data_IF_046661908567
#
_entry.id   IF_046661908567
#
_cell.length_a   1.000
_cell.length_b   1.000
_cell.length_c   1.000
_cell.angle_alpha   90.00
_cell.angle_beta   90.00
_cell.angle_gamma   90.00
#
_symmetry.space_group_name_H-M   'P 1'
#
loop_
_entity.id
_entity.type
_entity.pdbx_description
1 polymer ?
#
# COMPACT_ATOMS: atom_id res chain seq x y z
N UNK A 1 -16.58 6.12 -8.02
CA UNK A 1 -15.51 5.11 -8.23
C UNK A 1 -16.36 4.61 -7.01
N UNK A 2 -16.85 3.01 -7.21
CA UNK A 2 -17.29 2.16 -5.47
C UNK A 2 -16.01 1.97 -4.76
N UNK A 3 -16.36 2.41 -3.08
CA UNK A 3 -15.34 1.64 -2.07
C UNK A 3 -14.94 0.19 -2.45
N UNK A 4 -15.46 -0.79 -2.42
CA UNK A 4 -15.49 -1.69 -2.79
C UNK A 4 -14.28 -2.16 -3.80
N UNK A 5 -14.33 -1.58 -4.97
CA UNK A 5 -12.87 -1.58 -5.69
C UNK A 5 -11.83 -1.20 -4.76
N UNK A 6 -11.55 0.04 -4.37
CA UNK A 6 -10.47 0.18 -3.37
C UNK A 6 -10.10 -0.70 -2.61
N UNK A 7 -10.62 -1.27 -1.67
CA UNK A 7 -10.48 -2.17 -0.70
C UNK A 7 -10.00 -3.45 -1.39
N UNK A 8 -10.23 -3.74 -2.77
CA UNK A 8 -10.31 -5.10 -3.29
C UNK A 8 -8.42 -4.86 -3.83
N UNK A 9 -8.56 -3.21 -4.35
CA UNK A 9 -7.07 -3.37 -4.68
C UNK A 9 -6.24 -3.10 -3.74
N UNK A 10 -6.46 -2.34 -2.45
CA UNK A 10 -5.56 -2.49 -1.75
C UNK A 10 -5.08 -3.37 -0.88
N UNK A 11 -6.10 -4.57 -0.61
CA UNK A 11 -6.22 -5.67 -0.30
C UNK A 11 -5.07 -6.82 -1.30
N UNK A 12 -5.39 -7.18 -2.60
CA UNK A 12 -4.38 -7.52 -3.84
C UNK A 12 -3.03 -6.66 -3.74
N UNK A 13 -2.65 -5.70 -3.12
CA UNK A 13 -1.59 -4.93 -3.10
C UNK A 13 -0.80 -6.05 -1.91
N UNK A 14 -1.65 -5.72 -0.72
CA UNK A 14 -1.16 -5.94 0.68
C UNK A 14 -0.60 -7.74 0.48
N UNK A 15 -1.52 -8.50 -0.34
CA UNK A 15 -0.94 -9.94 -0.65
C UNK A 15 -0.24 -10.49 -1.03
N UNK A 16 0.93 -9.21 -2.38
CA UNK A 16 1.15 -9.68 -3.08
C UNK A 16 2.95 -8.75 -2.68
N UNK A 17 2.63 -8.12 -1.55
CA UNK A 17 4.16 -7.97 -0.91
C UNK A 17 4.50 -9.22 0.06
N UNK A 18 5.35 -9.71 -0.25
CA UNK A 18 6.32 -10.22 0.84
C UNK A 18 6.91 -9.78 2.09
N UNK A 19 6.96 -10.20 2.98
CA UNK A 19 7.45 -10.01 4.43
C UNK A 19 7.20 -8.64 5.21
N UNK A 20 6.30 -8.62 4.78
CA UNK A 20 5.25 -7.30 5.83
C UNK A 20 4.91 -8.05 7.39
N UNK A 21 5.55 -7.14 8.60
CA UNK A 21 5.16 -7.61 9.71
C UNK A 21 3.72 -8.23 9.83
N UNK A 22 3.80 -9.04 11.09
CA UNK A 22 2.27 -9.61 11.05
C UNK A 22 1.38 -8.43 12.04
N UNK A 23 1.79 -7.95 12.62
CA UNK A 23 1.38 -6.37 13.25
C UNK A 23 1.29 -5.26 12.02
N UNK A 24 1.84 -5.04 11.32
CA UNK A 24 1.50 -4.23 9.95
C UNK A 24 0.27 -4.94 9.30
N UNK A 25 0.13 -6.11 9.10
CA UNK A 25 -0.66 -6.95 8.42
C UNK A 25 -1.96 -7.12 9.21
N UNK A 26 -2.15 -6.35 10.19
CA UNK A 26 -3.21 -6.54 10.97
C UNK A 26 -3.71 -5.23 11.28
N UNK A 27 -2.95 -4.20 11.39
CA UNK A 27 -3.50 -2.76 11.27
C UNK A 27 -3.51 -2.24 10.02
N UNK A 28 -3.24 -2.86 8.65
CA UNK A 28 -3.76 -2.56 7.69
C UNK A 28 -5.18 -3.07 7.01
N UNK A 29 -5.38 -4.17 7.74
CA UNK A 29 -6.99 -4.80 7.50
C UNK A 29 -7.46 -4.01 8.40
N UNK A 30 -7.30 -3.52 9.84
CA UNK A 30 -8.34 -2.96 10.07
C UNK A 30 -8.75 -1.46 9.54
N UNK A 31 -7.48 -0.69 9.15
CA UNK A 31 -7.94 0.13 8.22
C UNK A 31 -8.55 0.13 7.12
N UNK A 32 -8.80 -0.67 6.18
CA UNK A 32 -9.04 -1.64 5.70
C UNK A 32 -11.04 -1.62 5.65
N UNK A 33 -11.43 -2.18 7.21
CA UNK A 33 -12.64 -2.29 7.42
C UNK A 33 -13.45 -1.22 7.76
N UNK A 34 -12.53 -0.07 7.92
CA UNK A 34 -13.07 0.97 8.68
C UNK A 34 -13.09 2.23 7.52
N UNK A 35 -12.93 1.38 5.81
CA UNK A 35 -12.84 2.24 4.76
C UNK A 35 -11.67 3.57 4.90
N UNK A 36 -10.92 3.46 5.92
CA UNK A 36 -9.70 4.24 5.99
C UNK A 36 -8.16 4.00 4.64
N UNK A 37 -8.44 3.83 3.97
CA UNK A 37 -7.84 3.40 2.40
C UNK A 37 -7.04 4.24 2.44
N UNK A 38 -6.73 5.54 2.75
CA UNK A 38 -5.47 6.27 2.66
C UNK A 38 -4.28 5.84 3.66
N UNK A 39 -5.24 6.09 5.18
CA UNK A 39 -4.05 5.65 6.12
C UNK A 39 -4.05 4.15 5.69
N UNK A 40 -4.45 3.28 5.02
CA UNK A 40 -3.79 1.57 5.09
C UNK A 40 -2.74 1.75 4.16
N UNK A 41 -2.96 2.80 2.86
CA UNK A 41 -2.33 3.08 1.82
C UNK A 41 -0.85 4.01 2.12
N UNK A 42 -0.68 4.88 3.09
CA UNK A 42 0.27 5.38 4.00
C UNK A 42 0.78 4.67 4.87
N UNK A 43 0.34 3.67 5.78
CA UNK A 43 1.10 2.90 6.81
C UNK A 43 1.54 1.92 5.70
N UNK A 44 1.06 1.28 4.49
CA UNK A 44 1.54 -0.04 3.99
C UNK A 44 3.12 1.00 3.33
N UNK A 45 2.99 1.85 2.58
CA UNK A 45 4.61 2.31 1.96
C UNK A 45 5.26 2.59 2.90
N UNK A 46 4.88 3.46 4.61
CA UNK A 46 5.92 3.48 5.64
C UNK A 46 6.64 2.07 5.83
N UNK A 47 5.82 1.09 6.31
CA UNK A 47 6.30 -0.41 6.83
C UNK A 47 7.00 -1.07 5.15
N UNK A 48 6.77 -0.46 4.44
CA UNK A 48 7.84 -0.98 3.05
C UNK A 48 9.29 -0.57 3.40
N UNK A 49 8.92 0.99 2.99
CA UNK A 49 10.09 1.06 3.43
C UNK A 49 11.16 1.24 4.63
N UNK A 50 10.86 1.32 5.59
CA UNK A 50 11.48 1.19 6.96
C UNK A 50 12.03 -0.61 6.82
N UNK A 51 10.94 -1.23 6.42
CA UNK A 51 11.65 -2.76 6.00
C UNK A 51 12.22 -3.13 5.21
N UNK A 52 12.41 -2.31 4.32
CA UNK A 52 13.27 -1.82 2.75
C UNK A 52 12.71 -3.50 2.37
N UNK A 53 11.51 -3.57 1.75
CA UNK A 53 11.15 -4.54 1.02
C UNK A 53 10.97 -4.05 -0.09
N UNK A 54 11.63 -5.22 -0.74
CA UNK A 54 11.83 -5.35 -2.28
C UNK A 54 10.38 -5.43 -2.82
N UNK A 55 9.80 -4.54 -3.75
CA UNK A 55 8.63 -4.77 -4.89
C UNK A 55 8.97 -5.12 -5.86
N UNK A 56 8.26 -5.62 -6.85
CA UNK A 56 8.25 -5.24 -8.49
C UNK A 56 8.12 -3.61 -8.68
N UNK A 57 7.94 -3.29 -10.05
CA UNK A 57 7.77 -2.35 -10.87
C UNK A 57 6.53 -2.41 -10.74
N UNK A 58 5.92 -3.71 -11.05
CA UNK A 58 4.01 -3.59 -11.62
C UNK A 58 3.07 -3.32 -10.07
N UNK A 59 4.04 -4.09 -8.77
CA UNK A 59 3.44 -3.60 -7.85
C UNK A 59 3.86 -1.95 -7.09
N UNK A 60 5.04 -1.44 -7.75
CA UNK A 60 5.12 -0.03 -7.55
C UNK A 60 3.77 0.72 -8.36
N UNK A 61 3.55 0.37 -9.68
CA UNK A 61 2.80 1.17 -10.40
C UNK A 61 0.99 0.94 -10.02
N UNK A 62 1.13 -0.30 -9.36
CA UNK A 62 -0.48 -0.59 -8.70
C UNK A 62 -0.27 0.65 -6.98
N UNK A 63 0.38 0.62 -6.46
CA UNK A 63 0.42 1.25 -5.33
C UNK A 63 0.17 3.06 -5.86
N UNK A 64 1.06 3.62 -6.84
CA UNK A 64 1.15 4.92 -7.26
C UNK A 64 -0.72 4.87 -7.85
N UNK A 65 -1.33 3.98 -8.87
CA UNK A 65 -2.50 4.42 -9.61
C UNK A 65 -3.30 4.37 -8.14
N UNK A 66 -3.59 3.83 -7.08
CA UNK A 66 -4.67 3.97 -6.45
C UNK A 66 -4.08 4.98 -5.21
N UNK A 67 -2.98 5.17 -5.12
CA UNK A 67 -2.58 6.79 -4.42
C UNK A 67 -3.00 7.88 -5.09
N UNK A 68 -2.93 8.29 -6.32
CA UNK A 68 -3.31 9.10 -6.93
C UNK A 68 -4.84 8.99 -7.18
N UNK A 69 -5.39 8.18 -6.86
CA UNK A 69 -6.65 7.82 -6.93
C UNK A 69 -7.11 8.31 -5.81
N UNK A 70 -6.74 7.85 -4.43
CA UNK A 70 -7.29 8.43 -3.11
C UNK A 70 -6.66 9.42 -2.87
N UNK A 71 -6.21 10.50 -3.66
CA UNK A 71 -5.71 11.74 -3.27
C UNK A 71 -4.17 11.59 -1.74
N UNK A 72 -3.52 10.47 -1.65
CA UNK A 72 -2.67 11.03 -0.67
C UNK A 72 -1.47 11.43 -1.03
N UNK A 73 -0.63 11.80 -0.30
CA UNK A 73 0.67 12.81 -0.92
C UNK A 73 1.44 11.64 -1.89
N UNK A 74 2.00 12.11 -2.94
CA UNK A 74 3.02 11.76 -3.50
C UNK A 74 4.28 11.07 -3.10
N UNK A 75 4.92 11.80 -1.76
CA UNK A 75 5.95 11.29 -1.12
C UNK A 75 5.65 10.34 -0.82
N UNK A 76 4.48 9.70 0.04
CA UNK A 76 4.07 8.56 0.41
C UNK A 76 4.65 7.48 -0.54
N UNK A 77 4.36 6.99 -1.54
CA UNK A 77 4.88 6.02 -2.76
C UNK A 77 6.01 6.56 -3.24
N UNK A 78 6.29 7.57 -3.88
CA UNK A 78 7.88 7.84 -5.04
C UNK A 78 8.93 7.20 -4.01
N UNK A 79 9.06 7.37 -2.83
CA UNK A 79 10.36 6.79 -2.46
C UNK A 79 10.15 5.32 -2.28
N UNK A 80 9.62 4.25 -2.55
CA UNK A 80 9.26 3.12 -2.86
C UNK A 80 10.59 2.36 -4.23
N UNK A 81 10.56 3.51 -5.18
CA UNK A 81 11.13 3.63 -6.24
C UNK A 81 12.73 2.72 -6.09
N UNK A 82 12.69 3.26 -5.10
CA UNK A 82 14.78 2.50 -4.36
C UNK A 82 14.51 1.49 -4.36
N UNK A 83 13.18 0.82 -4.07
CA UNK A 83 12.83 -0.70 -3.31
C UNK A 83 12.36 -1.55 -4.93
N UNK A 84 13.12 -1.26 -5.94
CA UNK A 84 12.45 -1.91 -7.17
C UNK A 84 13.38 -2.60 -7.83
N UNK A 85 13.09 -4.11 -7.84
CA UNK A 85 13.81 -5.33 -8.16
C UNK A 85 13.32 -6.00 -9.48
#
# INVERSE_FOLDING_TARGET
MDNWNLNLRITKIIENINGLPKGDKQELTEFLEHDEWGIALEHLCATVLEEEINISSELFYEIREVGEKIEIDCASWEELKHLII
#
